data_IF_943092700308
#
_entry.id   IF_943092700308
#
_cell.length_a   1.000
_cell.length_b   1.000
_cell.length_c   1.000
_cell.angle_alpha   90.00
_cell.angle_beta   90.00
_cell.angle_gamma   90.00
#
_symmetry.space_group_name_H-M   'P 1'
#
loop_
_entity.id
_entity.type
_entity.pdbx_description
1 polymer ?
#
# COMPACT_ATOMS: atom_id res chain seq x y z
N UNK A 1 14.05 12.21 21.92
CA UNK A 1 12.74 13.56 21.31
C UNK A 1 12.89 13.04 19.87
N UNK A 2 11.32 12.07 19.51
CA UNK A 2 11.29 11.85 18.24
C UNK A 2 10.90 13.10 17.55
N UNK A 3 11.79 12.75 16.38
CA UNK A 3 11.44 14.24 15.10
C UNK A 3 9.93 13.96 14.74
N UNK A 4 9.14 15.69 14.40
CA UNK A 4 8.05 15.38 13.72
C UNK A 4 8.50 15.15 12.19
N UNK A 5 7.78 14.37 11.64
CA UNK A 5 7.61 14.33 10.40
C UNK A 5 6.47 15.50 9.63
N UNK A 6 7.55 16.48 9.30
CA UNK A 6 7.29 17.34 8.39
C UNK A 6 6.57 16.89 6.92
N UNK A 7 5.38 16.50 6.77
CA UNK A 7 5.31 16.36 5.85
C UNK A 7 5.47 17.94 4.58
N UNK A 8 6.61 17.41 3.75
CA UNK A 8 6.69 18.11 2.83
C UNK A 8 5.78 18.21 1.39
N UNK A 9 5.43 19.21 1.10
CA UNK A 9 4.62 19.68 -0.15
C UNK A 9 4.72 18.62 -1.43
N UNK A 10 5.85 18.05 -1.87
CA UNK A 10 6.19 17.50 -2.66
C UNK A 10 6.67 15.68 -2.18
N UNK A 11 5.91 14.95 -1.27
CA UNK A 11 6.04 14.02 -0.87
C UNK A 11 5.28 13.09 -2.09
N UNK A 12 6.38 12.80 -3.13
CA UNK A 12 6.68 11.76 -4.18
C UNK A 12 6.44 10.11 -4.01
N UNK A 13 5.61 9.33 -2.76
CA UNK A 13 5.93 8.61 -2.34
C UNK A 13 5.00 7.45 -3.66
N UNK A 14 4.53 6.27 -2.75
CA UNK A 14 3.55 5.23 -2.93
C UNK A 14 2.84 5.30 -2.16
N UNK A 15 1.13 4.86 -2.75
CA UNK A 15 0.01 4.61 -2.08
C UNK A 15 -0.05 3.05 -2.17
N UNK A 16 -0.32 2.85 -0.88
CA UNK A 16 -0.85 0.95 -0.72
C UNK A 16 -2.25 1.24 -0.67
N UNK A 17 -3.12 0.52 -1.63
CA UNK A 17 -4.82 0.05 -1.52
C UNK A 17 -4.26 -1.35 -1.32
N UNK A 18 -5.74 -1.63 -0.50
CA UNK A 18 -6.45 -3.05 -0.49
C UNK A 18 -8.22 -3.27 -1.50
N UNK A 19 -7.86 -3.86 -1.90
CA UNK A 19 -9.24 -4.64 -2.17
C UNK A 19 -9.99 -5.72 -1.29
N UNK A 20 -11.08 -4.90 -0.75
CA UNK A 20 -11.76 -5.39 0.50
C UNK A 20 -12.99 -4.84 -0.17
N UNK A 21 -13.95 -6.12 -0.06
CA UNK A 21 -15.93 -6.79 -0.48
C UNK A 21 -16.18 -5.15 -2.05
N UNK A 22 -15.39 -5.95 -2.83
CA UNK A 22 -15.44 -5.21 -4.20
C UNK A 22 -14.89 -4.00 -4.44
N UNK A 23 -14.51 -2.66 -3.49
CA UNK A 23 -13.87 -2.01 -3.74
C UNK A 23 -12.03 -1.83 -3.54
N UNK A 24 -11.63 -0.60 -3.83
CA UNK A 24 -9.88 -0.40 -3.82
C UNK A 24 -9.87 0.44 -2.70
N UNK A 25 -9.46 0.61 -1.71
CA UNK A 25 -9.32 1.24 -0.31
C UNK A 25 -7.96 1.83 -0.19
N UNK A 26 -7.70 2.69 -0.13
CA UNK A 26 -6.39 3.38 0.46
C UNK A 26 -6.12 2.67 1.63
N UNK A 27 -4.68 2.27 2.11
CA UNK A 27 -4.88 1.92 3.46
C UNK A 27 -3.71 2.70 4.23
N UNK A 28 -2.25 3.14 3.31
CA UNK A 28 -1.59 4.21 3.62
C UNK A 28 -0.62 4.71 2.72
N UNK A 29 0.44 5.58 2.94
CA UNK A 29 1.49 6.01 2.26
C UNK A 29 2.42 6.05 2.57
N UNK A 30 3.51 5.82 1.40
CA UNK A 30 5.21 5.76 1.89
C UNK A 30 6.13 6.36 1.06
N UNK A 31 6.88 6.70 1.92
CA UNK A 31 7.81 7.90 0.84
C UNK A 31 8.54 6.69 -0.11
N UNK A 32 8.99 5.37 -0.04
CA UNK A 32 9.84 4.50 -0.22
C UNK A 32 9.07 3.65 -1.06
N UNK A 33 10.02 2.87 -2.00
CA UNK A 33 8.41 1.73 -2.42
C UNK A 33 9.32 0.15 -1.89
N UNK A 34 10.17 0.38 -1.15
CA UNK A 34 10.37 -1.01 -0.41
C UNK A 34 9.62 -1.22 0.96
N UNK A 35 9.37 0.13 1.64
CA UNK A 35 8.75 0.23 2.46
C UNK A 35 7.07 -0.35 2.06
N UNK A 36 6.67 0.09 1.17
CA UNK A 36 5.36 -0.29 0.65
C UNK A 36 5.03 -1.33 0.00
N UNK A 37 6.06 -2.25 -0.46
CA UNK A 37 6.34 -3.88 -1.19
C UNK A 37 5.96 -4.32 0.18
N UNK A 38 7.03 -4.27 1.13
CA UNK A 38 7.15 -5.19 2.09
C UNK A 38 5.73 -4.79 3.05
N UNK A 39 4.93 -3.66 3.31
CA UNK A 39 3.96 -3.70 3.66
C UNK A 39 2.57 -4.18 3.02
N UNK A 40 2.56 -4.19 1.64
CA UNK A 40 1.71 -4.61 0.86
C UNK A 40 1.59 -6.41 0.47
N UNK A 41 3.10 -6.99 0.67
CA UNK A 41 3.00 -8.48 1.23
C UNK A 41 2.63 -8.60 2.20
N UNK A 42 2.49 -8.12 3.76
CA UNK A 42 2.62 -8.23 4.94
C UNK A 42 1.25 -8.31 4.76
N UNK A 43 0.41 -7.22 4.24
CA UNK A 43 -1.17 -7.59 4.38
C UNK A 43 -1.71 -8.16 3.74
N UNK A 44 -1.15 -8.60 2.12
CA UNK A 44 -1.88 -10.15 1.61
C UNK A 44 -1.45 -11.26 2.29
N UNK A 45 -0.44 -11.20 2.87
CA UNK A 45 -0.46 -12.40 3.77
C UNK A 45 -0.98 -12.38 5.13
N UNK A 46 -1.44 -11.53 6.13
CA UNK A 46 -2.20 -11.62 7.12
C UNK A 46 -3.41 -11.36 7.42
N UNK A 47 -4.01 -10.68 6.19
CA UNK A 47 -5.33 -10.41 6.04
C UNK A 47 -6.19 -11.04 5.77
N UNK A 48 -7.42 -12.00 5.34
CA UNK A 48 -8.23 -13.22 4.95
C UNK A 48 -9.20 -12.29 4.53
N UNK A 49 -9.83 -11.13 4.68
CA UNK A 49 -10.65 -10.43 4.06
C UNK A 49 -10.08 -9.51 2.85
N UNK A 50 -8.58 -9.33 2.83
CA UNK A 50 -8.32 -8.29 1.71
C UNK A 50 -8.12 -9.77 0.69
N UNK A 51 -8.23 -9.21 -0.37
CA UNK A 51 -8.44 -10.23 -1.88
C UNK A 51 -7.31 -9.37 -2.54
N UNK A 52 -6.91 -8.26 -2.60
CA UNK A 52 -5.50 -8.31 -3.21
C UNK A 52 -5.04 -6.63 -2.49
N UNK A 53 -3.87 -6.64 -2.58
CA UNK A 53 -2.72 -5.60 -2.22
C UNK A 53 -2.52 -4.68 -3.44
N UNK A 54 -2.65 -3.65 -3.50
CA UNK A 54 -2.13 -2.73 -4.85
C UNK A 54 -0.86 -1.28 -4.19
N UNK A 55 0.34 -1.60 -5.62
CA UNK A 55 0.91 -0.33 -4.92
C UNK A 55 0.73 0.74 -5.85
N UNK A 56 0.69 2.23 -5.89
CA UNK A 56 0.44 2.57 -6.89
C UNK A 56 1.53 4.31 -6.86
N UNK A 57 1.92 4.80 -7.93
CA UNK A 57 2.52 5.53 -7.52
C UNK A 57 2.09 6.90 -6.82
N UNK A 58 2.16 7.60 -6.15
CA UNK A 58 1.53 8.69 -5.44
C UNK A 58 0.75 9.79 -6.63
N UNK A 59 2.13 10.15 -7.40
CA UNK A 59 1.86 11.05 -8.10
C UNK A 59 1.16 11.27 -9.39
N UNK A 60 1.44 9.87 -10.43
CA UNK A 60 1.20 9.78 -11.56
C UNK A 60 -0.28 8.44 -11.51
N UNK A 61 -0.14 8.08 -9.99
CA UNK A 61 -1.58 7.20 -10.07
C UNK A 61 -1.14 5.71 -10.61
N UNK A 62 -0.08 5.97 -11.44
CA UNK A 62 0.38 4.43 -12.18
C UNK A 62 0.44 3.30 -11.25
N UNK A 63 0.17 1.98 -11.71
CA UNK A 63 0.62 0.71 -11.10
C UNK A 63 0.97 0.43 -10.96
N UNK A 64 2.04 -0.04 -9.57
CA UNK A 64 3.69 -0.26 -9.98
C UNK A 64 3.31 -1.84 -9.96
N UNK A 65 2.79 -1.91 -8.38
CA UNK A 65 2.67 -3.59 -8.84
C UNK A 65 1.46 -4.64 -7.94
N UNK A 66 0.72 -5.15 -8.10
CA UNK A 66 -0.41 -5.82 -7.03
C UNK A 66 0.10 -7.46 -6.69
N UNK A 67 -0.35 -7.83 -5.60
CA UNK A 67 -0.10 -8.42 -4.67
C UNK A 67 -1.59 -9.24 -4.05
N UNK A 68 -2.08 -10.73 -4.39
CA UNK A 68 -2.68 -11.32 -4.37
C UNK A 68 -2.75 -11.89 -2.81
N UNK A 69 -3.63 -11.60 -2.34
CA UNK A 69 -3.66 -12.24 -0.71
C UNK A 69 -3.78 -13.89 -0.93
N UNK A 70 -3.42 -14.54 -0.08
CA UNK A 70 -3.35 -15.78 -0.31
C UNK A 70 -4.58 -16.24 0.77
N UNK A 71 -5.41 -16.99 -0.10
CA UNK A 71 -6.48 -17.51 0.12
C UNK A 71 -6.12 -18.64 1.11
N UNK A 72 -6.49 -18.77 2.30
CA UNK A 72 -6.24 -19.53 3.76
C UNK A 72 -7.18 -20.86 2.86
N UNK A 73 -6.92 -21.62 2.36
CA UNK A 73 -7.70 -22.82 1.87
C UNK A 73 -8.39 -23.40 3.30
#
# INVERSE_FOLDING_TARGET
>A
MASPVLLSPLFRGYIVQTYKSGRWQEYTSFATLNLAEQTAQGLAAKNPEIQKVRILNRITGQLVRVYEAKKSS
#
